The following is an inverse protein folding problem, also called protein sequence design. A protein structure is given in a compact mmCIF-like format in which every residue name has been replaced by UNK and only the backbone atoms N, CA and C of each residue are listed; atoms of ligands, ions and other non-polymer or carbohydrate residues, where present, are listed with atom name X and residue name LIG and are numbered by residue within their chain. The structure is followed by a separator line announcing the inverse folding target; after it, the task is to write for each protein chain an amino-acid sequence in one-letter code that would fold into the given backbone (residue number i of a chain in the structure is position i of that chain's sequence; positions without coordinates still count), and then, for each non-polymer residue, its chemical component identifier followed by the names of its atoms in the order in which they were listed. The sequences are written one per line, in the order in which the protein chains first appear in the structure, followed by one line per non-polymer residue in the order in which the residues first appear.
data_IF_446728915823
#
_entry.id   IF_446728915823
#
_cell.length_a   1.000
_cell.length_b   1.000
_cell.length_c   1.000
_cell.angle_alpha   90.00
_cell.angle_beta   90.00
_cell.angle_gamma   90.00
#
_symmetry.space_group_name_H-M   'P 1'
#
loop_
_entity.id
_entity.type
_entity.pdbx_description
1 polymer ?
#
# COMPACT_ATOMS: atom_id res chain seq x y z
N UNK A 1 8.39 -9.60 10.72
CA UNK A 1 6.92 -9.63 9.42
C UNK A 1 5.76 -9.09 10.51
N UNK A 2 5.07 -8.13 9.91
CA UNK A 2 4.00 -7.70 10.88
C UNK A 2 2.65 -8.17 10.69
N UNK A 3 1.72 -8.00 11.97
CA UNK A 3 0.50 -8.79 11.72
C UNK A 3 -0.48 -8.79 10.30
N UNK A 4 -0.44 -7.08 9.71
CA UNK A 4 -0.64 -7.48 8.62
C UNK A 4 -0.46 -8.10 7.30
N UNK A 5 1.16 -8.21 7.30
CA UNK A 5 1.47 -9.08 6.38
C UNK A 5 1.34 -10.56 6.71
N UNK A 6 1.09 -11.37 7.76
CA UNK A 6 0.52 -12.52 8.51
C UNK A 6 -0.90 -12.70 7.92
N UNK A 7 -1.31 -11.73 7.89
CA UNK A 7 -2.89 -12.01 7.69
C UNK A 7 -2.81 -12.04 5.96
N UNK A 8 -2.37 -10.93 5.32
CA UNK A 8 -2.44 -11.38 3.91
C UNK A 8 -2.02 -12.33 3.61
N UNK A 9 -0.64 -12.56 3.92
CA UNK A 9 0.24 -14.39 3.80
C UNK A 9 -0.60 -15.40 3.68
N UNK A 10 -1.98 -15.30 4.83
CA UNK A 10 -2.91 -16.62 5.28
C UNK A 10 -3.71 -16.74 4.10
N UNK A 11 -4.10 -15.50 3.89
CA UNK A 11 -5.18 -15.43 2.82
C UNK A 11 -4.59 -15.43 1.06
N UNK A 12 -3.55 -15.88 1.15
CA UNK A 12 -2.44 -16.20 -0.07
C UNK A 12 -2.66 -15.07 -1.16
N UNK A 13 -2.62 -13.92 0.13
CA UNK A 13 -1.89 -12.84 -1.14
C UNK A 13 -0.52 -12.51 -0.21
N UNK A 14 0.10 -12.13 -1.45
CA UNK A 14 1.84 -12.29 -1.32
C UNK A 14 2.29 -11.06 -1.78
N UNK A 15 3.19 -10.53 -1.02
CA UNK A 15 4.24 -9.06 -1.64
C UNK A 15 4.18 -8.83 -3.61
N UNK A 16 4.79 -10.00 -3.71
CA UNK A 16 4.60 -10.14 -5.40
C UNK A 16 3.36 -10.33 -5.72
N UNK A 17 2.41 -10.67 -5.36
CA UNK A 17 0.73 -10.49 -6.07
C UNK A 17 0.42 -9.05 -6.06
N UNK A 18 0.65 -8.43 -4.97
CA UNK A 18 0.47 -7.37 -4.81
C UNK A 18 1.11 -6.19 -6.35
N UNK A 19 2.11 -6.50 -5.37
CA UNK A 19 3.05 -5.63 -6.50
C UNK A 19 3.35 -6.24 -8.39
N UNK A 20 2.55 -6.96 -8.74
CA UNK A 20 2.08 -7.28 -9.78
C UNK A 20 0.55 -6.67 -10.64
N UNK A 21 -0.35 -6.76 -9.47
CA UNK A 21 -1.62 -6.34 -9.75
C UNK A 21 -1.95 -4.43 -9.50
N UNK A 22 -0.59 -3.90 -8.60
CA UNK A 22 -0.05 -2.79 -8.56
C UNK A 22 0.44 -2.13 -9.91
N UNK A 23 1.02 -3.03 -10.62
CA UNK A 23 2.01 -2.57 -12.00
C UNK A 23 0.68 -2.59 -13.06
N UNK A 24 -0.20 -3.56 -12.83
CA UNK A 24 -1.08 -3.78 -13.62
C UNK A 24 -2.48 -2.29 -13.86
N UNK A 25 -2.32 -1.86 -12.41
CA UNK A 25 -3.39 -1.33 -12.61
C UNK A 25 -2.82 0.36 -12.82
N UNK A 26 -1.64 0.68 -12.46
CA UNK A 26 -0.83 2.22 -12.12
C UNK A 26 0.08 2.43 -12.79
N UNK A 27 0.53 1.26 -13.70
CA UNK A 27 1.77 0.80 -15.05
C UNK A 27 2.99 0.92 -13.71
N UNK A 28 4.21 0.10 -14.47
CA UNK A 28 5.50 -0.10 -13.42
C UNK A 28 6.24 1.54 -13.66
N UNK A 29 6.51 1.97 -12.48
CA UNK A 29 7.40 2.95 -11.71
C UNK A 29 8.63 3.19 -12.40
N UNK A 30 8.72 3.93 -13.09
CA UNK A 30 10.49 4.35 -13.36
C UNK A 30 11.72 3.73 -12.04
N UNK A 31 12.24 3.13 -12.11
CA UNK A 31 13.07 2.89 -11.02
C UNK A 31 14.11 3.88 -10.38
N UNK A 32 14.18 4.40 -11.52
CA UNK A 32 15.46 5.86 -11.40
C UNK A 32 14.87 7.00 -11.26
N UNK A 33 13.92 7.01 -11.18
CA UNK A 33 13.05 8.13 -10.82
C UNK A 33 12.98 8.76 -9.36
N UNK A 34 14.09 9.28 -8.96
CA UNK A 34 14.27 10.18 -7.43
C UNK A 34 13.79 11.31 -7.82
N UNK A 35 12.13 11.82 -8.11
CA UNK A 35 11.78 12.74 -7.59
C UNK A 35 12.33 13.92 -6.28
N UNK A 36 13.46 14.74 -6.28
CA UNK A 36 13.41 15.76 -5.73
C UNK A 36 12.52 15.80 -4.38
N UNK A 37 10.81 15.93 -4.64
CA UNK A 37 10.04 16.33 -4.10
C UNK A 37 9.40 14.69 -4.21
N UNK A 38 9.37 14.22 -2.31
CA UNK A 38 8.06 13.80 -1.64
C UNK A 38 7.28 14.02 -2.03
N UNK A 39 6.30 13.47 -3.23
CA UNK A 39 4.92 13.75 -3.90
C UNK A 39 3.82 13.12 -2.38
N UNK A 40 3.02 14.13 -2.48
CA UNK A 40 2.43 13.65 -1.12
C UNK A 40 1.33 12.56 -1.52
N UNK A 41 0.91 11.68 0.36
CA UNK A 41 0.14 10.34 -0.14
C UNK A 41 -0.95 10.96 -1.39
N UNK A 42 -1.58 10.01 -2.22
CA UNK A 42 -2.42 10.02 -2.82
C UNK A 42 -4.00 10.17 -2.28
N UNK A 43 -5.15 10.83 -2.39
CA UNK A 43 -6.05 10.88 -1.99
C UNK A 43 -6.67 9.20 -1.23
N UNK A 44 -6.28 8.01 -2.35
CA UNK A 44 -6.63 7.24 -1.74
C UNK A 44 -5.98 6.38 -0.52
N UNK A 45 -4.97 6.94 -0.46
CA UNK A 45 -3.94 6.81 0.16
C UNK A 45 -4.25 6.82 2.03
N UNK A 46 -4.26 8.55 1.59
CA UNK A 46 -4.34 8.95 2.84
C UNK A 46 -5.95 8.50 3.26
N UNK A 47 -6.96 8.44 2.56
CA UNK A 47 -8.35 8.23 2.89
C UNK A 47 -7.73 6.31 3.44
N UNK A 48 -6.96 5.54 3.07
CA UNK A 48 -6.69 4.11 3.67
C UNK A 48 -6.42 4.26 5.17
N UNK A 49 -5.13 5.18 5.05
CA UNK A 49 -4.84 5.72 6.73
C UNK A 49 -5.64 6.23 7.58
N UNK A 50 -6.73 7.23 7.29
CA UNK A 50 -7.10 7.64 7.72
C UNK A 50 -8.26 6.49 8.63
N UNK A 51 -8.56 5.79 8.03
CA UNK A 51 -9.73 4.90 8.16
C UNK A 51 -8.89 3.63 8.84
N UNK A 52 -7.87 3.58 8.88
CA UNK A 52 -7.01 2.75 9.68
C UNK A 52 -6.89 3.11 11.19
N UNK A 53 -6.83 4.49 11.33
CA UNK A 53 -6.88 5.22 12.35
C UNK A 53 -8.36 5.32 13.57
N UNK A 54 -9.06 5.48 12.35
CA UNK A 54 -10.65 5.48 12.79
C UNK A 54 -11.03 4.41 13.52
N UNK A 55 -10.63 2.76 12.64
CA UNK A 55 -10.89 1.81 13.08
C UNK A 55 -10.02 1.50 14.65
N UNK A 56 -9.09 1.63 14.53
CA UNK A 56 -8.42 1.79 16.20
C UNK A 56 -8.64 2.46 17.11
N UNK A 57 -9.49 3.51 16.90
CA UNK A 57 -10.03 4.33 17.77
C UNK A 57 -10.97 3.82 18.61
N UNK A 58 -12.34 2.92 17.52
CA UNK A 58 -13.10 2.24 18.04
C UNK A 58 -13.07 1.09 18.49
N UNK A 59 -12.14 0.35 18.71
CA UNK A 59 -11.54 -0.79 18.83
C UNK A 59 -10.79 -0.72 20.28
#
# INVERSE_FOLDING_TARGET
TSFASKFLRNNGITLFKVREETIKLLGKSDMYFFSPEHPPLTDPAQRALDWAVDEKIKS
#
